data_IF_666699793732
#
_entry.id   IF_666699793732
#
_cell.length_a   1.000
_cell.length_b   1.000
_cell.length_c   1.000
_cell.angle_alpha   90.00
_cell.angle_beta   90.00
_cell.angle_gamma   90.00
#
_symmetry.space_group_name_H-M   'P 1'
#
loop_
_entity.id
_entity.type
_entity.pdbx_description
1 polymer ?
#
# COMPACT_ATOMS: atom_id res chain seq x y z
N UNK A 1 -2.35 -47.85 67.90
CA UNK A 1 -1.27 -47.87 66.83
C UNK A 1 -1.19 -47.84 65.78
N UNK A 2 -0.35 -46.03 65.29
CA UNK A 2 -0.14 -45.41 64.32
C UNK A 2 -0.72 -45.86 62.87
N UNK A 3 -1.46 -45.22 62.19
CA UNK A 3 -1.43 -44.75 60.65
C UNK A 3 -1.12 -43.34 60.47
N UNK A 4 -0.35 -42.72 60.25
CA UNK A 4 -0.38 -41.36 59.53
C UNK A 4 -0.84 -40.82 58.69
N UNK A 5 -1.33 -39.70 58.30
CA UNK A 5 -2.11 -39.36 57.41
C UNK A 5 -1.18 -38.63 56.28
N UNK A 6 -1.02 -39.03 55.13
CA UNK A 6 -0.27 -38.90 53.81
C UNK A 6 -0.70 -37.88 53.21
N UNK A 7 -0.22 -36.57 53.45
CA UNK A 7 -0.69 -35.14 52.53
C UNK A 7 -0.05 -34.97 51.42
N UNK A 8 -0.80 -35.70 50.40
CA UNK A 8 -0.18 -35.46 48.84
C UNK A 8 0.53 -33.77 48.59
N UNK A 9 2.14 -33.56 48.03
CA UNK A 9 2.34 -32.47 47.45
C UNK A 9 2.21 -32.88 45.96
N UNK A 10 1.03 -31.80 45.47
CA UNK A 10 1.77 -31.78 44.25
C UNK A 10 2.64 -31.06 43.66
N UNK A 11 3.65 -30.80 43.21
CA UNK A 11 4.80 -30.30 42.65
C UNK A 11 4.16 -30.32 40.99
N UNK A 12 4.15 -28.81 41.16
CA UNK A 12 3.16 -28.56 39.38
C UNK A 12 4.80 -27.98 38.64
N UNK A 13 5.41 -28.54 37.67
CA UNK A 13 6.70 -28.37 37.41
C UNK A 13 6.22 -26.78 36.47
N UNK A 14 6.96 -25.27 36.53
CA UNK A 14 6.42 -24.19 36.37
C UNK A 14 7.13 -24.37 34.17
N UNK A 15 5.50 -24.03 34.02
CA UNK A 15 5.73 -23.97 32.70
C UNK A 15 6.70 -22.74 32.49
N UNK A 16 7.63 -22.46 31.44
CA UNK A 16 8.84 -21.91 31.10
C UNK A 16 8.12 -21.64 29.67
N UNK A 17 6.69 -20.66 29.51
CA UNK A 17 6.96 -20.15 28.41
C UNK A 17 7.79 -19.88 27.60
N UNK A 18 8.31 -20.42 26.24
CA UNK A 18 8.51 -19.56 25.44
C UNK A 18 7.87 -19.11 24.39
N UNK A 19 8.38 -17.88 24.42
CA UNK A 19 7.85 -17.08 24.25
C UNK A 19 8.48 -17.14 22.66
N UNK A 20 7.67 -17.73 21.56
CA UNK A 20 8.25 -17.51 20.23
C UNK A 20 7.86 -16.09 19.85
N UNK A 21 8.49 -15.49 19.42
CA UNK A 21 8.27 -14.63 18.81
C UNK A 21 8.01 -14.49 17.30
N UNK A 22 6.83 -15.17 16.97
CA UNK A 22 6.60 -15.35 15.11
C UNK A 22 7.37 -14.01 14.48
N UNK A 23 8.94 -14.30 13.99
CA UNK A 23 9.40 -13.18 13.10
C UNK A 23 8.46 -13.50 12.15
N UNK A 24 7.03 -12.56 11.37
CA UNK A 24 6.83 -12.57 10.14
C UNK A 24 7.82 -12.43 9.71
N UNK A 25 7.93 -13.18 8.06
CA UNK A 25 8.86 -12.86 7.36
C UNK A 25 8.58 -11.51 6.67
N UNK A 26 9.47 -10.72 6.09
CA UNK A 26 9.45 -9.23 5.44
C UNK A 26 8.55 -9.59 4.08
N UNK A 27 7.84 -8.46 4.35
CA UNK A 27 6.75 -8.18 3.15
C UNK A 27 7.45 -7.93 1.88
N UNK A 28 9.05 -8.15 1.98
CA UNK A 28 9.53 -7.81 0.90
C UNK A 28 10.86 -9.10 0.63
N UNK A 29 11.15 -9.45 -0.53
CA UNK A 29 12.07 -10.44 -0.56
C UNK A 29 13.37 -9.28 -0.30
N UNK A 30 14.03 -10.24 0.93
CA UNK A 30 15.43 -10.50 1.60
C UNK A 30 16.57 -10.37 0.39
N UNK A 31 17.57 -9.15 0.61
CA UNK A 31 18.81 -9.22 -0.67
C UNK A 31 18.21 -8.20 -2.11
N UNK A 32 17.00 -8.14 -2.04
CA UNK A 32 16.27 -7.41 -3.75
C UNK A 32 16.00 -5.95 -3.47
N UNK A 33 16.15 -5.40 -4.58
CA UNK A 33 15.59 -3.78 -4.53
C UNK A 33 15.31 -3.62 -6.06
N UNK A 34 14.48 -2.94 -6.28
CA UNK A 34 13.50 -2.32 -7.65
C UNK A 34 14.19 -1.27 -7.50
N UNK A 35 14.89 -0.99 -8.52
CA UNK A 35 15.50 0.03 -9.05
C UNK A 35 15.51 0.62 -10.18
N UNK A 36 15.29 2.40 -10.20
CA UNK A 36 14.93 2.90 -11.51
C UNK A 36 16.14 3.13 -11.63
N UNK A 37 17.29 3.58 -12.88
CA UNK A 37 18.50 4.13 -13.50
C UNK A 37 17.80 5.43 -14.12
N UNK A 38 18.40 6.18 -13.80
CA UNK A 38 18.47 7.76 -15.14
C UNK A 38 18.57 7.08 -16.27
N UNK A 39 18.10 7.81 -17.56
CA UNK A 39 17.85 7.33 -18.59
C UNK A 39 19.15 7.10 -19.75
N UNK A 40 20.12 7.27 -19.04
CA UNK A 40 21.39 7.60 -19.64
C UNK A 40 22.16 6.74 -19.02
N UNK A 41 22.41 6.07 -17.84
CA UNK A 41 23.04 5.27 -16.44
C UNK A 41 23.16 3.85 -17.27
N UNK A 42 24.04 3.86 -17.16
CA UNK A 42 24.52 2.31 -17.44
C UNK A 42 24.63 1.35 -16.35
N UNK A 43 23.59 0.29 -16.45
CA UNK A 43 23.86 -0.84 -14.89
C UNK A 43 25.22 -1.05 -14.80
N UNK A 44 26.01 -1.63 -15.34
CA UNK A 44 26.86 -2.31 -14.85
C UNK A 44 28.19 -0.82 -14.19
N UNK A 45 28.26 0.04 -14.48
CA UNK A 45 28.67 1.61 -13.78
C UNK A 45 28.41 1.31 -12.57
N UNK A 46 26.72 1.70 -11.77
CA UNK A 46 26.44 1.69 -11.19
C UNK A 46 26.63 0.48 -10.04
N UNK A 47 26.64 -0.98 -10.90
CA UNK A 47 26.79 -2.36 -9.83
C UNK A 47 28.50 -2.12 -9.40
N UNK A 48 29.04 -1.67 -10.16
CA UNK A 48 30.23 -1.12 -9.97
C UNK A 48 30.78 -0.71 -9.06
N UNK A 49 30.14 0.40 -8.46
CA UNK A 49 30.33 1.27 -7.63
C UNK A 49 29.54 0.77 -5.79
N UNK A 50 28.97 -0.02 -6.28
CA UNK A 50 28.49 -1.19 -5.01
C UNK A 50 28.70 -1.81 -4.90
N UNK A 51 29.92 -2.78 -4.80
CA UNK A 51 31.39 -3.80 -5.14
C UNK A 51 30.98 -3.87 -3.53
N UNK A 52 30.73 -3.09 -2.34
CA UNK A 52 30.83 -3.46 -0.68
C UNK A 52 29.31 -4.53 -0.54
N UNK A 53 28.55 -3.74 -1.35
CA UNK A 53 27.07 -4.36 -1.04
C UNK A 53 27.38 -5.97 -1.88
N UNK A 54 27.95 -6.19 -2.65
CA UNK A 54 28.40 -7.08 -3.96
C UNK A 54 26.70 -6.96 -4.48
N UNK A 55 26.37 -5.73 -4.89
CA UNK A 55 24.87 -5.73 -6.03
C UNK A 55 24.78 -5.79 -7.17
N UNK A 56 23.97 -6.48 -7.79
CA UNK A 56 24.14 -7.01 -8.74
C UNK A 56 22.93 -7.19 -9.92
N UNK A 57 22.93 -6.69 -11.13
CA UNK A 57 21.83 -6.96 -11.71
C UNK A 57 21.38 -8.56 -11.91
N UNK A 58 20.01 -8.79 -11.84
CA UNK A 58 19.73 -10.19 -12.15
C UNK A 58 18.14 -10.22 -12.94
N UNK A 59 17.48 -9.00 -13.10
CA UNK A 59 16.50 -8.91 -14.07
C UNK A 59 16.09 -7.41 -14.91
N UNK A 60 16.11 -6.85 -15.98
CA UNK A 60 15.52 -6.01 -17.00
C UNK A 60 14.16 -5.72 -16.70
N UNK A 61 13.74 -4.80 -15.35
CA UNK A 61 11.86 -4.98 -15.96
C UNK A 61 11.72 -3.90 -16.76
N UNK A 62 11.91 -3.33 -17.29
CA UNK A 62 11.36 -2.02 -18.07
C UNK A 62 12.42 -1.42 -19.06
N UNK A 63 12.59 -1.67 -19.87
CA UNK A 63 13.53 -1.12 -20.77
C UNK A 63 13.31 0.48 -21.10
N UNK A 64 12.15 1.06 -21.22
CA UNK A 64 11.80 2.23 -21.54
C UNK A 64 11.87 3.49 -20.60
N UNK A 65 11.71 2.17 -18.88
CA UNK A 65 11.76 2.92 -17.63
C UNK A 65 12.94 2.98 -17.40
N UNK A 66 14.48 2.08 -17.20
CA UNK A 66 15.28 1.54 -17.34
C UNK A 66 15.55 1.55 -15.55
N UNK A 67 14.41 0.28 -15.72
CA UNK A 67 14.35 -0.14 -14.46
C UNK A 67 14.88 -2.15 -13.95
N UNK A 68 15.00 -2.05 -13.08
CA UNK A 68 16.02 -3.37 -12.81
C UNK A 68 15.63 -3.83 -11.68
N UNK A 69 15.98 -5.54 -11.31
CA UNK A 69 15.37 -5.94 -10.03
C UNK A 69 16.95 -6.29 -10.12
N UNK A 70 17.61 -6.03 -9.21
CA UNK A 70 19.05 -6.46 -8.46
C UNK A 70 18.85 -6.88 -7.28
N UNK A 71 20.15 -8.06 -6.92
CA UNK A 71 20.24 -8.09 -6.16
C UNK A 71 21.62 -7.66 -5.03
N UNK A 72 21.76 -8.18 -4.01
CA UNK A 72 22.91 -8.12 -2.81
C UNK A 72 22.79 -8.54 -1.98
N UNK A 73 24.06 -8.86 -1.40
CA UNK A 73 24.28 -9.95 0.03
C UNK A 73 23.82 -9.70 1.18
N UNK A 74 22.95 -10.21 1.64
CA UNK A 74 22.28 -10.08 2.36
C UNK A 74 23.18 -9.47 4.25
N UNK A 75 24.53 -10.62 3.77
CA UNK A 75 25.22 -10.80 5.15
C UNK A 75 25.68 -9.62 4.91
N UNK A 76 26.19 -8.68 4.07
CA UNK A 76 26.91 -7.34 3.97
C UNK A 76 26.27 -6.34 4.67
N UNK A 77 24.93 -6.41 4.38
CA UNK A 77 24.57 -4.95 4.67
C UNK A 77 22.60 -5.52 5.04
N UNK A 78 22.10 -5.01 5.67
CA UNK A 78 20.36 -5.02 6.01
C UNK A 78 19.68 -4.19 4.81
N UNK A 79 18.73 -4.62 4.67
CA UNK A 79 17.77 -4.09 3.49
C UNK A 79 17.49 -2.78 3.73
N UNK A 80 17.21 -2.45 4.61
CA UNK A 80 16.86 -0.63 4.96
C UNK A 80 18.49 -0.01 4.80
N UNK A 81 19.52 -0.39 5.15
CA UNK A 81 20.62 0.23 5.15
C UNK A 81 21.36 0.02 3.62
N UNK A 82 21.11 -0.86 3.03
CA UNK A 82 21.61 -1.22 1.48
C UNK A 82 20.25 -0.25 0.48
N UNK A 83 18.84 -0.49 1.05
CA UNK A 83 18.26 0.30 0.43
C UNK A 83 18.65 2.15 0.04
N UNK A 84 19.12 2.53 1.70
CA UNK A 84 19.28 3.91 1.65
C UNK A 84 20.64 4.13 0.99
N UNK A 85 21.46 3.20 0.62
CA UNK A 85 23.08 3.82 0.26
C UNK A 85 22.73 3.71 -1.04
N UNK A 86 21.53 2.88 -1.52
CA UNK A 86 21.70 3.07 -3.00
C UNK A 86 20.33 3.74 -3.46
N UNK A 87 19.68 4.52 -2.67
CA UNK A 87 19.23 5.94 -3.05
C UNK A 87 20.06 7.09 -3.05
N UNK A 88 20.97 7.47 -2.57
CA UNK A 88 22.09 8.36 -2.30
C UNK A 88 22.71 7.90 -3.62
N UNK A 89 22.97 7.23 -4.46
CA UNK A 89 23.11 7.27 -5.76
C UNK A 89 22.97 7.92 -6.96
N UNK A 90 24.09 9.01 -7.45
CA UNK A 90 23.62 10.36 -8.73
C UNK A 90 23.02 9.44 -9.88
N UNK A 91 22.77 7.86 -10.30
CA UNK A 91 22.61 7.49 -11.30
C UNK A 91 21.30 7.00 -10.86
N UNK A 92 20.82 6.38 -9.73
CA UNK A 92 19.84 6.00 -9.20
C UNK A 92 18.90 7.20 -8.91
N UNK A 93 17.35 7.29 -9.52
CA UNK A 93 16.54 8.19 -9.67
C UNK A 93 15.09 7.40 -8.54
N UNK A 94 15.71 6.57 -8.52
CA UNK A 94 13.98 5.63 -7.38
C UNK A 94 14.83 4.17 -7.23
N UNK A 95 14.79 3.56 -5.82
CA UNK A 95 15.01 2.84 -5.23
C UNK A 95 14.11 2.06 -4.32
N UNK A 96 13.71 1.32 -4.40
CA UNK A 96 12.53 0.62 -3.34
C UNK A 96 13.08 -1.47 -2.98
N UNK A 97 12.08 -1.74 -2.23
CA UNK A 97 11.95 -2.75 -1.49
C UNK A 97 11.63 -3.99 -2.86
N UNK A 98 11.79 -5.05 -3.10
CA UNK A 98 11.27 -6.33 -3.79
C UNK A 98 9.97 -6.25 -2.91
N UNK A 99 8.74 -6.03 -3.17
CA UNK A 99 8.04 -6.73 -2.36
C UNK A 99 7.34 -8.03 -2.61
N UNK A 100 6.84 -8.97 -1.67
CA UNK A 100 6.07 -9.82 -1.77
C UNK A 100 4.40 -9.70 -2.09
N UNK A 101 3.70 -9.40 -3.55
CA UNK A 101 2.40 -9.88 -3.34
C UNK A 101 2.09 -10.82 -3.42
N UNK A 102 0.66 -10.58 -2.42
CA UNK A 102 -0.28 -12.03 -2.65
C UNK A 102 -1.16 -11.28 -3.23
N UNK A 103 -1.98 -12.22 -4.19
CA UNK A 103 -3.23 -11.67 -4.99
C UNK A 103 -4.23 -11.72 -3.53
N UNK A 104 -5.05 -10.68 -3.19
CA UNK A 104 -5.88 -11.14 -2.36
C UNK A 104 -6.82 -12.27 -2.29
N UNK A 105 -7.23 -12.42 -3.70
CA UNK A 105 -8.62 -13.96 -3.77
C UNK A 105 -9.95 -13.31 -3.83
N UNK A 106 -10.34 -13.81 -3.47
CA UNK A 106 -11.57 -13.64 -3.89
C UNK A 106 -12.39 -12.96 -2.66
N UNK A 107 -12.08 -12.28 -1.74
CA UNK A 107 -12.23 -11.25 -1.23
C UNK A 107 -12.50 -9.77 -1.93
N UNK A 108 -11.85 -9.79 -2.82
CA UNK A 108 -11.74 -8.43 -3.99
C UNK A 108 -12.95 -8.34 -4.81
N UNK A 109 -14.20 -9.34 -4.71
CA UNK A 109 -15.27 -9.21 -5.31
C UNK A 109 -16.26 -8.78 -4.09
N UNK A 110 -16.90 -7.29 -4.37
CA UNK A 110 -17.59 -6.90 -3.32
C UNK A 110 -19.35 -7.25 -2.84
N UNK A 111 -19.25 -7.58 -1.23
CA UNK A 111 -20.84 -8.51 -1.15
C UNK A 111 -21.62 -6.98 -1.06
N UNK A 112 -21.77 -5.88 -2.09
CA UNK A 112 -22.41 -5.50 -2.10
C UNK A 112 -23.64 -6.14 -2.61
N UNK A 113 -24.94 -5.96 -2.92
CA UNK A 113 -26.69 -6.71 -3.37
C UNK A 113 -26.51 -6.44 -4.40
N UNK A 114 -26.45 -5.30 -5.11
CA UNK A 114 -26.57 -4.80 -6.62
C UNK A 114 -25.11 -5.18 -7.72
N UNK A 115 -24.13 -5.37 -6.75
CA UNK A 115 -22.80 -5.90 -7.63
C UNK A 115 -22.95 -6.77 -9.25
N UNK A 116 -23.74 -7.34 -8.58
CA UNK A 116 -23.78 -8.59 -9.98
C UNK A 116 -24.80 -7.53 -11.16
N UNK A 117 -25.25 -6.65 -11.08
CA UNK A 117 -25.96 -5.87 -11.82
C UNK A 117 -24.75 -4.70 -12.60
N UNK A 118 -23.83 -4.64 -11.73
CA UNK A 118 -22.77 -3.71 -12.50
C UNK A 118 -22.11 -3.89 -13.18
N UNK A 119 -21.89 -4.37 -14.48
CA UNK A 119 -21.44 -4.91 -15.77
C UNK A 119 -20.18 -4.41 -16.08
N UNK A 120 -20.42 -2.89 -16.05
CA UNK A 120 -18.92 -2.06 -16.55
C UNK A 120 -18.22 -2.91 -15.28
N UNK A 121 -18.06 -2.92 -14.14
CA UNK A 121 -16.94 -3.49 -13.43
C UNK A 121 -16.68 -4.87 -13.55
N UNK A 122 -17.68 -6.15 -13.77
CA UNK A 122 -17.45 -7.19 -14.02
C UNK A 122 -18.86 -8.12 -15.10
N UNK A 123 -18.48 -8.11 -16.19
CA UNK A 123 -19.16 -8.84 -17.08
C UNK A 123 -19.06 -10.03 -17.64
N UNK A 124 -20.41 -10.86 -16.90
CA UNK A 124 -20.46 -11.89 -17.38
C UNK A 124 -21.39 -12.51 -18.36
N UNK A 125 -21.85 -11.59 -19.04
CA UNK A 125 -23.19 -11.56 -19.76
C UNK A 125 -24.19 -11.73 -19.52
N UNK A 126 -24.49 -10.94 -17.63
CA UNK A 126 -25.45 -11.18 -17.29
C UNK A 126 -26.41 -10.11 -17.71
N UNK A 127 -26.35 -8.74 -18.46
CA UNK A 127 -27.29 -8.30 -19.23
C UNK A 127 -27.53 -8.33 -20.93
N UNK A 128 -27.14 -10.08 -21.45
CA UNK A 128 -27.05 -9.98 -22.62
C UNK A 128 -25.85 -9.41 -23.91
N UNK A 129 -24.95 -8.70 -22.88
CA UNK A 129 -23.64 -8.58 -23.58
C UNK A 129 -22.70 -9.22 -23.97
N UNK A 130 -21.82 -8.70 -24.74
CA UNK A 130 -20.41 -9.72 -24.33
C UNK A 130 -19.45 -10.05 -23.42
N UNK A 131 -19.59 -11.11 -22.58
CA UNK A 131 -19.08 -11.29 -21.59
C UNK A 131 -17.45 -11.21 -21.67
N UNK A 132 -17.08 -10.51 -20.77
CA UNK A 132 -15.51 -10.05 -20.56
C UNK A 132 -15.36 -8.75 -21.49
N UNK A 133 -16.44 -7.65 -21.78
CA UNK A 133 -16.23 -6.80 -21.99
C UNK A 133 -16.83 -5.76 -21.20
N UNK A 134 -15.70 -5.98 -20.05
CA UNK A 134 -15.44 -4.37 -18.87
C UNK A 134 -14.16 -4.20 -18.84
N UNK A 135 -13.76 -3.69 -17.35
CA UNK A 135 -13.04 -2.75 -17.05
C UNK A 135 -12.02 -3.69 -16.01
N UNK A 136 -12.24 -4.90 -15.79
CA UNK A 136 -11.24 -6.28 -15.04
C UNK A 136 -11.06 -5.41 -13.84
N UNK A 137 -12.49 -4.92 -12.94
CA UNK A 137 -12.09 -4.39 -11.95
C UNK A 137 -11.84 -5.21 -10.46
N UNK A 138 -12.68 -6.79 -10.49
CA UNK A 138 -12.36 -7.18 -9.36
C UNK A 138 -10.42 -7.94 -9.57
N UNK A 139 -9.48 -8.16 -10.75
CA UNK A 139 -8.61 -8.25 -11.21
C UNK A 139 -7.62 -7.16 -10.50
N UNK A 140 -8.28 -6.04 -10.70
CA UNK A 140 -7.35 -4.65 -10.50
C UNK A 140 -7.82 -4.69 -8.91
N UNK A 141 -8.44 -5.05 -8.61
CA UNK A 141 -8.70 -4.78 -6.88
C UNK A 141 -8.12 -6.01 -5.85
N UNK A 142 -7.68 -7.18 -6.94
CA UNK A 142 -6.87 -8.10 -6.40
C UNK A 142 -5.43 -7.69 -6.28
N UNK A 143 -4.84 -6.54 -6.95
CA UNK A 143 -3.45 -5.52 -6.74
C UNK A 143 -3.66 -4.24 -5.38
N UNK A 144 -4.99 -3.83 -5.90
CA UNK A 144 -5.25 -2.43 -4.97
C UNK A 144 -6.82 -1.63 -5.65
N UNK A 145 -7.33 -1.48 -4.51
CA UNK A 145 -8.45 -1.01 -4.01
C UNK A 145 -9.06 0.61 -3.54
N UNK A 146 -7.36 1.10 -4.15
CA UNK A 146 -7.20 2.71 -3.57
C UNK A 146 -6.67 3.12 -2.53
N UNK A 147 -6.65 3.59 -1.28
CA UNK A 147 -6.45 3.92 -0.08
C UNK A 147 -5.21 4.64 -0.39
N UNK A 148 -3.95 4.51 0.37
CA UNK A 148 -2.82 5.47 0.89
C UNK A 148 -1.29 5.19 -0.57
N UNK A 149 -0.95 5.88 -0.89
CA UNK A 149 0.02 5.94 -2.03
C UNK A 149 1.37 5.06 -0.97
N UNK A 150 2.20 4.60 -1.97
CA UNK A 150 3.57 4.08 -1.43
C UNK A 150 4.43 5.13 -0.83
N UNK A 151 4.09 6.36 -0.73
CA UNK A 151 4.60 7.12 -0.23
C UNK A 151 3.74 7.56 1.41
N UNK A 152 2.96 7.13 1.76
CA UNK A 152 2.17 7.27 2.27
C UNK A 152 0.74 8.12 2.52
N UNK A 153 0.90 8.77 1.36
CA UNK A 153 -0.16 10.06 1.02
C UNK A 153 -1.71 9.34 0.92
N UNK A 154 -2.59 10.03 1.53
CA UNK A 154 -4.12 9.45 1.26
C UNK A 154 -4.52 9.56 -0.72
N UNK A 155 -5.19 9.14 -1.29
CA UNK A 155 -5.59 9.16 -3.01
C UNK A 155 -6.65 9.52 -2.58
N UNK A 156 -6.59 11.15 -3.15
CA UNK A 156 -7.97 11.94 -2.50
C UNK A 156 -8.76 12.49 -4.51
N UNK A 157 -9.66 12.12 -4.74
CA UNK A 157 -9.93 12.67 -6.18
C UNK A 157 -11.01 13.82 -6.19
N UNK A 158 -10.70 14.65 -7.10
CA UNK A 158 -11.97 15.91 -6.91
C UNK A 158 -12.90 15.61 -8.05
N UNK A 159 -13.85 15.62 -7.67
CA UNK A 159 -14.90 15.90 -8.86
C UNK A 159 -15.68 17.28 -8.89
N UNK A 160 -15.63 17.44 -9.85
CA UNK A 160 -16.23 19.11 -10.67
C UNK A 160 -17.40 18.70 -10.90
N UNK A 161 -18.52 18.81 -10.35
CA UNK A 161 -19.95 18.70 -10.82
C UNK A 161 -20.98 19.29 -10.38
N UNK A 162 -21.71 19.23 -10.84
CA UNK A 162 -23.25 19.91 -9.70
C UNK A 162 -23.52 19.90 -8.23
N UNK A 163 -22.43 19.28 -7.56
CA UNK A 163 -22.41 18.72 -5.89
C UNK A 163 -22.98 17.17 -6.26
N UNK A 164 -23.03 16.91 -4.80
CA UNK A 164 -22.97 15.72 -4.30
C UNK A 164 -23.57 15.21 -3.41
N UNK A 165 -25.14 14.47 -3.02
CA UNK A 165 -25.84 13.84 -1.66
C UNK A 165 -24.16 13.55 -0.76
N UNK A 166 -23.76 14.28 0.16
CA UNK A 166 -22.92 13.62 0.98
C UNK A 166 -23.56 13.14 2.08
N UNK A 167 -24.91 12.95 2.10
CA UNK A 167 -25.25 12.13 3.14
C UNK A 167 -26.13 10.45 2.35
N UNK A 168 -25.37 10.46 1.66
CA UNK A 168 -25.93 8.64 0.81
C UNK A 168 -25.02 8.02 1.68
N UNK A 169 -25.40 6.83 2.07
CA UNK A 169 -25.07 5.47 2.75
C UNK A 169 -23.50 5.04 1.95
N UNK A 170 -23.68 5.13 0.91
CA UNK A 170 -23.18 4.43 -0.31
C UNK A 170 -21.96 4.91 -0.58
N UNK A 171 -21.65 6.36 -0.40
CA UNK A 171 -20.48 7.35 -0.69
C UNK A 171 -20.02 7.43 0.69
N UNK A 172 -18.53 7.79 0.39
CA UNK A 172 -17.59 8.40 1.02
C UNK A 172 -16.61 9.42 0.24
N UNK A 173 -16.39 10.19 1.42
CA UNK A 173 -15.77 11.43 0.88
C UNK A 173 -15.01 12.19 1.87
N UNK A 174 -14.03 12.99 0.99
CA UNK A 174 -12.69 13.87 2.07
C UNK A 174 -13.43 14.81 2.68
N UNK A 175 -12.68 15.02 3.18
CA UNK A 175 -12.93 16.21 4.88
C UNK A 175 -11.43 17.06 4.94
N UNK A 176 -11.59 18.50 4.84
CA UNK A 176 -10.67 19.12 5.03
C UNK A 176 -10.42 19.11 6.52
N UNK A 177 -9.36 18.59 6.76
CA UNK A 177 -9.21 18.31 8.28
C UNK A 177 -8.57 19.87 8.95
N UNK A 178 -7.85 20.68 8.22
CA UNK A 178 -6.95 21.60 8.18
C UNK A 178 -8.50 22.56 8.50
N UNK A 179 -9.76 22.80 8.24
CA UNK A 179 -10.83 23.59 8.48
C UNK A 179 -11.55 23.41 9.88
N UNK A 180 -11.81 24.67 10.41
CA UNK A 180 -12.95 24.25 11.82
C UNK A 180 -13.91 24.49 11.15
N UNK A 181 -15.29 23.03 11.18
CA UNK A 181 -16.27 23.54 10.71
C UNK A 181 -17.37 25.19 11.07
N UNK A 182 -17.77 25.78 10.08
CA UNK A 182 -18.93 26.50 10.63
C UNK A 182 -18.34 27.84 11.36
N UNK A 183 -17.05 28.02 11.59
CA UNK A 183 -16.72 29.36 12.26
C UNK A 183 -16.52 30.89 11.23
N UNK A 184 -16.70 30.21 10.13
CA UNK A 184 -16.60 32.00 9.15
C UNK A 184 -15.37 31.86 9.14
N UNK A 185 -14.38 31.57 9.26
CA UNK A 185 -12.71 31.65 8.83
C UNK A 185 -12.04 31.03 8.14
N UNK A 186 -11.18 31.43 6.85
CA UNK A 186 -10.55 30.25 6.57
C UNK A 186 -9.11 29.87 6.97
N UNK A 187 -9.40 28.88 7.53
CA UNK A 187 -8.38 28.35 9.09
C UNK A 187 -6.96 28.00 8.06
N UNK A 188 -7.26 27.30 7.12
CA UNK A 188 -6.17 26.90 6.06
C UNK A 188 -4.77 27.70 5.17
N UNK A 189 -6.02 29.07 5.09
CA UNK A 189 -5.69 30.20 4.13
C UNK A 189 -5.23 29.47 3.02
N UNK A 190 -6.27 28.96 2.44
CA UNK A 190 -6.38 28.70 0.96
C UNK A 190 -7.42 29.74 0.20
N UNK A 191 -7.61 30.27 0.71
CA UNK A 191 -8.73 31.17 0.37
C UNK A 191 -10.15 30.98 0.07
N UNK A 192 -10.73 29.96 0.62
CA UNK A 192 -12.24 29.73 0.94
C UNK A 192 -12.60 29.01 2.12
N UNK A 193 -14.07 30.21 2.51
CA UNK A 193 -14.09 30.26 4.26
C UNK A 193 -14.63 28.47 4.19
N UNK A 194 -14.71 27.55 5.52
CA UNK A 194 -15.48 26.66 5.68
C UNK A 194 -15.44 25.52 4.94
N UNK A 195 -14.40 25.50 4.08
CA UNK A 195 -14.69 24.45 2.61
C UNK A 195 -14.32 22.28 3.45
N UNK A 196 -14.85 22.63 4.63
CA UNK A 196 -14.67 21.25 5.24
C UNK A 196 -15.29 20.09 4.46
N UNK A 197 -16.28 20.22 3.92
CA UNK A 197 -16.77 18.95 2.91
C UNK A 197 -17.02 19.19 1.39
N UNK A 198 -15.65 20.51 0.95
CA UNK A 198 -15.60 20.68 -0.29
C UNK A 198 -16.13 22.05 -0.36
N UNK A 199 -16.18 22.31 -1.90
CA UNK A 199 -16.41 24.22 -2.23
C UNK A 199 -17.46 23.90 -3.46
N UNK A 200 -18.73 24.67 -3.14
CA UNK A 200 -19.79 25.04 -4.26
C UNK A 200 -19.08 26.58 -4.91
N UNK A 201 -18.38 26.14 -5.96
CA UNK A 201 -17.84 27.47 -7.22
C UNK A 201 -19.08 28.40 -7.57
N UNK A 202 -20.35 27.83 -7.46
CA UNK A 202 -21.42 28.89 -7.78
C UNK A 202 -22.10 30.17 -6.80
N UNK A 203 -21.95 29.57 -6.02
CA UNK A 203 -22.28 30.58 -4.54
C UNK A 203 -21.56 30.83 -3.88
N UNK A 204 -19.83 30.58 -3.98
CA UNK A 204 -18.96 30.60 -3.75
C UNK A 204 -19.04 30.41 -2.07
N UNK A 205 -19.24 29.63 -1.49
CA UNK A 205 -19.12 28.85 -0.38
C UNK A 205 -19.12 27.69 -0.10
N UNK A 206 -18.20 27.04 1.04
CA UNK A 206 -18.32 25.42 1.81
C UNK A 206 -19.16 24.88 1.66
N UNK A 207 -20.51 24.93 1.36
CA UNK A 207 -22.04 24.78 1.87
C UNK A 207 -22.73 24.14 1.01
#
# INVERSE_FOLDING_TARGET
MWHFSRWLLIFIPGLVALTFAQHQAPIYAEGELLIQLRPQAEVTEVTADFTALDLRPVKLLSRRMNIWLMRFDPARADAAAALVQVKQHRQVQLAQFNHHVTRRGAEAVPNDPMFASQWALNNTGQTGGVADADIDAPEAWDIATGGTTASGDEIVVAVIDGGADLNHEDLDYWKNLEEIPNNGIDDDNNGYVDDYDGWNAYNSNGN
#
